data_IF_888445257440
#
_entry.id   IF_888445257440
#
_cell.length_a   1.000
_cell.length_b   1.000
_cell.length_c   1.000
_cell.angle_alpha   90.00
_cell.angle_beta   90.00
_cell.angle_gamma   90.00
#
_symmetry.space_group_name_H-M   'P 1'
#
loop_
_entity.id
_entity.type
_entity.pdbx_description
1 polymer ?
#
# COMPACT_ATOMS: atom_id res chain seq x y z
N UNK A 1 -7.99 18.17 -32.62
CA UNK A 1 -7.12 19.23 -32.87
C UNK A 1 -7.12 19.62 -31.44
N UNK A 2 -6.07 20.52 -30.76
CA UNK A 2 -5.91 20.96 -29.58
C UNK A 2 -5.39 22.65 -30.00
N UNK A 3 -5.97 23.30 -29.24
CA UNK A 3 -5.16 24.86 -28.96
C UNK A 3 -3.58 24.83 -28.05
N UNK A 4 -3.10 25.47 -28.72
CA UNK A 4 -1.79 25.72 -27.54
C UNK A 4 -2.09 27.16 -27.37
N UNK A 5 -2.09 27.43 -25.86
CA UNK A 5 -2.07 29.13 -25.33
C UNK A 5 -0.88 29.23 -25.04
N UNK A 6 -0.86 31.32 -24.92
CA UNK A 6 0.25 31.68 -24.42
C UNK A 6 -0.05 31.44 -22.92
N UNK A 7 1.33 32.33 -22.27
CA UNK A 7 0.61 32.75 -20.74
C UNK A 7 -0.15 33.68 -20.34
N UNK A 8 -1.14 34.68 -21.49
CA UNK A 8 -1.87 35.88 -21.37
C UNK A 8 -3.15 35.04 -22.17
N UNK A 9 -3.24 33.41 -22.41
CA UNK A 9 -4.81 33.07 -22.78
C UNK A 9 -4.93 32.62 -23.99
N UNK A 10 -3.90 33.51 -24.88
CA UNK A 10 -4.30 33.91 -26.62
C UNK A 10 -3.81 32.50 -27.39
N UNK A 11 -4.64 32.05 -28.61
CA UNK A 11 -4.45 30.75 -28.95
C UNK A 11 -3.18 31.27 -30.14
N UNK A 12 -2.01 30.25 -29.91
CA UNK A 12 -0.64 30.50 -30.72
C UNK A 12 -1.06 29.88 -31.37
N UNK A 13 -1.43 29.00 -31.94
CA UNK A 13 -1.24 27.36 -32.57
C UNK A 13 -2.38 26.25 -32.58
N UNK A 14 -3.12 25.63 -33.08
CA UNK A 14 -3.30 24.16 -33.16
C UNK A 14 -2.41 23.26 -33.49
N UNK A 15 -2.73 22.31 -33.10
CA UNK A 15 -2.07 20.68 -33.07
C UNK A 15 -3.12 19.53 -32.63
N UNK A 16 -2.59 18.48 -33.95
CA UNK A 16 -3.35 17.48 -34.12
C UNK A 16 -3.33 16.29 -32.65
N UNK A 17 -4.10 15.89 -32.46
CA UNK A 17 -3.94 15.17 -31.08
C UNK A 17 -3.27 14.02 -31.50
N UNK A 18 -1.97 13.14 -30.66
CA UNK A 18 -1.57 12.33 -30.55
C UNK A 18 -2.54 10.70 -30.97
N UNK A 19 -2.58 10.16 -31.19
CA UNK A 19 -3.43 8.53 -31.41
C UNK A 19 -3.46 8.08 -29.68
N UNK A 20 -2.23 8.41 -28.98
CA UNK A 20 -2.23 7.93 -27.77
C UNK A 20 -3.13 8.48 -26.68
N UNK A 21 -4.23 9.60 -27.11
CA UNK A 21 -5.24 10.21 -26.48
C UNK A 21 -6.59 9.77 -27.17
N UNK A 22 -7.13 8.52 -28.32
CA UNK A 22 -7.83 7.99 -28.77
C UNK A 22 -8.05 6.77 -28.28
N UNK A 23 -7.13 6.51 -27.38
CA UNK A 23 -7.08 5.14 -26.55
C UNK A 23 -8.44 4.76 -26.10
N UNK A 24 -9.08 3.33 -25.78
CA UNK A 24 -10.28 3.42 -24.96
C UNK A 24 -9.82 3.50 -23.39
N UNK A 25 -10.71 3.83 -22.81
CA UNK A 25 -11.32 4.10 -21.40
C UNK A 25 -11.16 2.80 -20.97
N UNK A 26 -10.17 2.03 -20.30
CA UNK A 26 -10.43 0.97 -19.21
C UNK A 26 -10.06 1.05 -17.31
N UNK A 27 -10.80 1.64 -16.99
CA UNK A 27 -10.95 1.51 -15.80
C UNK A 27 -10.51 0.64 -14.82
N UNK A 28 -10.37 -0.78 -15.17
CA UNK A 28 -10.15 -1.83 -14.41
C UNK A 28 -8.59 -1.92 -14.36
N UNK A 29 -7.98 -1.94 -15.33
CA UNK A 29 -6.14 -1.61 -16.06
C UNK A 29 -5.65 -0.68 -15.08
N UNK A 30 -6.11 0.90 -15.54
CA UNK A 30 -5.55 1.63 -14.08
C UNK A 30 -5.69 1.50 -12.93
N UNK A 31 -6.68 1.31 -12.24
CA UNK A 31 -7.32 0.55 -11.03
C UNK A 31 -6.24 -0.40 -10.42
N UNK A 32 -5.57 -1.84 -11.30
CA UNK A 32 -4.68 -2.72 -10.72
C UNK A 32 -3.08 -2.14 -10.84
N UNK A 33 -2.94 -1.29 -11.68
CA UNK A 33 -1.46 -1.03 -12.14
C UNK A 33 -1.52 0.01 -10.88
N UNK A 34 -2.63 1.05 -10.57
CA UNK A 34 -2.09 2.25 -9.40
C UNK A 34 -1.95 1.73 -8.05
N UNK A 35 -2.82 0.24 -8.12
CA UNK A 35 -2.36 -0.53 -6.67
C UNK A 35 -1.13 -1.37 -6.56
N UNK A 36 -0.87 -1.55 -7.68
CA UNK A 36 0.49 -2.40 -7.93
C UNK A 36 1.75 -1.18 -7.70
N UNK A 37 1.61 0.29 -7.92
CA UNK A 37 2.56 1.13 -8.40
C UNK A 37 2.70 1.49 -6.73
N UNK A 38 1.80 1.60 -5.95
CA UNK A 38 1.26 2.09 -4.62
C UNK A 38 2.46 1.09 -3.38
N UNK A 39 1.68 -0.36 -4.01
CA UNK A 39 2.84 -1.18 -2.96
C UNK A 39 4.16 -1.05 -3.44
N UNK A 40 4.28 -1.09 -4.44
CA UNK A 40 6.17 -1.00 -4.18
C UNK A 40 6.82 0.05 -4.25
N UNK A 41 5.96 1.26 -4.01
CA UNK A 41 6.20 2.54 -3.41
C UNK A 41 6.54 2.19 -1.82
N UNK A 42 5.88 1.41 -1.54
CA UNK A 42 5.67 1.50 0.56
C UNK A 42 7.09 0.84 1.04
N UNK A 43 7.38 1.43 2.21
CA UNK A 43 8.47 0.98 2.83
C UNK A 43 8.34 -0.18 3.91
N UNK A 44 9.29 -1.45 3.89
CA UNK A 44 9.32 -1.92 4.74
C UNK A 44 9.00 -1.59 6.51
N UNK A 45 8.21 -2.16 6.79
CA UNK A 45 8.40 -1.65 8.61
C UNK A 45 8.07 -3.31 9.20
N UNK A 46 8.31 -3.31 10.96
CA UNK A 46 8.25 -4.43 11.62
C UNK A 46 8.52 -4.22 12.59
N UNK A 47 8.07 -5.21 14.11
CA UNK A 47 8.89 -5.00 14.97
C UNK A 47 9.65 -5.61 15.35
N UNK A 48 11.02 -4.73 16.19
CA UNK A 48 11.58 -5.89 16.52
C UNK A 48 11.81 -7.32 16.73
N UNK A 49 12.43 -8.12 16.49
CA UNK A 49 12.47 -9.50 16.30
C UNK A 49 12.25 -10.33 17.94
N UNK A 50 12.85 -9.25 18.72
CA UNK A 50 12.53 -9.83 20.33
C UNK A 50 11.70 -8.57 21.57
N UNK A 51 10.86 -8.32 20.43
CA UNK A 51 10.17 -6.99 21.14
C UNK A 51 8.75 -7.72 21.88
N UNK A 52 8.88 -7.21 23.69
CA UNK A 52 8.18 -7.89 24.18
C UNK A 52 8.34 -9.28 24.54
N UNK A 53 9.26 -9.87 23.61
CA UNK A 53 10.25 -10.81 24.74
C UNK A 53 10.83 -10.98 25.74
N UNK A 54 10.46 -11.76 27.32
CA UNK A 54 10.53 -11.52 28.19
C UNK A 54 11.24 -13.14 28.87
N UNK A 55 12.19 -13.03 29.61
CA UNK A 55 12.72 -14.44 30.49
C UNK A 55 11.67 -14.88 31.55
N UNK A 56 10.43 -15.27 31.05
CA UNK A 56 9.50 -15.79 31.86
C UNK A 56 8.95 -17.10 31.67
N UNK A 57 8.19 -17.26 33.14
CA UNK A 57 8.26 -19.11 33.29
C UNK A 57 6.98 -19.37 33.75
N UNK A 58 5.65 -19.91 33.61
CA UNK A 58 4.70 -20.60 34.44
C UNK A 58 4.97 -21.22 35.74
N UNK A 59 4.50 -20.45 36.84
CA UNK A 59 4.37 -21.07 37.89
C UNK A 59 4.04 -22.53 38.10
N UNK A 60 3.08 -22.94 37.20
CA UNK A 60 2.30 -23.91 37.56
C UNK A 60 0.85 -23.98 38.10
N UNK A 61 0.15 -25.05 38.13
CA UNK A 61 -1.27 -25.48 38.98
C UNK A 61 -1.06 -25.09 40.49
N UNK A 62 -1.92 -24.93 40.50
CA UNK A 62 -2.16 -25.15 42.29
C UNK A 62 -2.08 -23.72 43.27
N UNK A 63 -2.14 -23.00 42.35
CA UNK A 63 -1.28 -21.32 43.06
C UNK A 63 -2.88 -20.18 43.27
N UNK A 64 -3.86 -20.69 42.66
CA UNK A 64 -5.12 -20.17 42.26
C UNK A 64 -4.91 -19.08 41.22
N UNK A 65 -3.53 -19.10 40.35
CA UNK A 65 -3.14 -18.25 39.05
C UNK A 65 -3.24 -18.96 37.80
N UNK A 66 -3.33 -18.32 37.29
CA UNK A 66 -3.56 -18.56 35.63
C UNK A 66 -2.45 -18.95 35.10
N UNK A 67 -1.76 -19.83 34.15
CA UNK A 67 -0.76 -20.41 33.63
C UNK A 67 -0.10 -19.99 32.99
N UNK A 68 -0.22 -18.10 32.36
CA UNK A 68 0.62 -17.39 31.74
C UNK A 68 1.87 -17.88 32.13
N UNK A 69 3.17 -16.93 30.99
CA UNK A 69 4.21 -17.14 31.41
C UNK A 69 4.31 -15.76 32.53
N UNK A 70 5.15 -15.75 33.69
CA UNK A 70 5.43 -14.99 34.49
C UNK A 70 6.86 -14.69 34.60
N UNK A 71 7.43 -13.12 35.39
CA UNK A 71 8.49 -12.87 35.56
C UNK A 71 8.93 -13.44 36.62
N UNK A 72 9.85 -12.80 37.57
CA UNK A 72 9.98 -13.08 38.67
C UNK A 72 9.39 -12.54 40.00
N UNK A 73 9.01 -11.78 39.68
CA UNK A 73 8.03 -10.57 40.25
C UNK A 73 6.57 -10.95 40.14
N UNK A 74 6.28 -11.80 39.58
CA UNK A 74 5.02 -12.53 39.82
C UNK A 74 3.97 -12.18 38.60
N UNK A 75 4.53 -10.66 37.78
CA UNK A 75 3.94 -10.33 36.46
C UNK A 75 3.22 -11.08 35.30
N UNK A 76 2.46 -11.25 34.70
CA UNK A 76 1.99 -12.00 33.27
C UNK A 76 3.12 -11.37 32.12
N UNK A 77 3.68 -11.73 31.52
CA UNK A 77 4.91 -11.09 30.58
C UNK A 77 4.54 -12.50 29.10
N UNK A 78 5.65 -11.54 27.93
CA UNK A 78 5.69 -12.83 26.81
C UNK A 78 4.73 -13.03 26.52
N UNK A 79 3.37 -13.24 26.66
CA UNK A 79 1.96 -13.68 25.85
C UNK A 79 1.49 -12.36 25.34
N UNK A 80 0.85 -12.09 23.85
CA UNK A 80 -0.41 -11.16 23.61
C UNK A 80 -1.29 -10.31 24.64
N UNK A 81 -1.26 -11.71 25.68
CA UNK A 81 -2.88 -11.00 26.71
C UNK A 81 -2.07 -10.15 27.42
N UNK A 82 -0.73 -9.87 27.51
CA UNK A 82 0.24 -9.65 28.71
C UNK A 82 -0.11 -8.17 28.44
N UNK A 83 0.07 -6.90 29.60
CA UNK A 83 0.92 -5.83 29.34
C UNK A 83 2.21 -5.59 28.92
N UNK A 84 2.62 -5.23 27.87
CA UNK A 84 4.21 -5.30 27.00
C UNK A 84 4.91 -6.65 27.01
N UNK A 85 3.66 -7.80 26.63
CA UNK A 85 3.79 -8.94 25.94
C UNK A 85 4.21 -8.80 24.49
N UNK A 86 5.14 -9.87 23.75
CA UNK A 86 4.62 -10.20 22.29
C UNK A 86 2.89 -10.01 21.95
N UNK A 87 3.15 -9.11 20.78
CA UNK A 87 2.06 -9.64 19.66
C UNK A 87 1.93 -10.80 18.73
N UNK A 88 0.97 -11.13 19.12
CA UNK A 88 0.38 -12.74 17.86
C UNK A 88 0.62 -12.36 16.69
N UNK A 89 1.89 -12.68 15.22
CA UNK A 89 2.16 -12.41 14.56
C UNK A 89 2.00 -10.86 14.23
N UNK A 90 3.14 -10.28 15.03
CA UNK A 90 3.77 -9.17 14.85
C UNK A 90 4.52 -8.80 13.12
N UNK A 91 3.97 -7.56 12.76
CA UNK A 91 4.54 -7.41 11.32
C UNK A 91 5.95 -7.51 11.12
N UNK A 92 6.49 -8.03 10.01
CA UNK A 92 8.13 -8.27 9.64
C UNK A 92 8.52 -7.04 8.58
N UNK A 93 9.48 -7.24 8.97
CA UNK A 93 10.39 -6.04 7.80
C UNK A 93 10.49 -6.84 6.47
N UNK A 94 10.71 -8.42 6.83
CA UNK A 94 10.96 -9.38 5.91
C UNK A 94 9.67 -9.63 5.09
N UNK A 95 8.97 -9.10 5.18
CA UNK A 95 7.44 -9.30 4.63
C UNK A 95 7.61 -9.01 2.65
N UNK A 96 7.46 -9.61 1.45
CA UNK A 96 7.59 -8.76 0.84
C UNK A 96 5.83 -7.94 0.21
N UNK A 97 6.29 -6.70 -0.02
CA UNK A 97 5.07 -6.02 -0.06
C UNK A 97 4.99 -5.74 -2.02
N UNK A 98 6.07 -6.22 -2.80
CA UNK A 98 6.42 -5.92 -3.94
C UNK A 98 5.31 -6.67 -4.32
N UNK A 99 4.44 -6.34 -5.66
CA UNK A 99 3.72 -6.87 -6.70
C UNK A 99 4.44 -6.53 -8.14
N UNK A 100 4.93 -7.60 -8.66
CA UNK A 100 4.34 -7.60 -10.17
C UNK A 100 3.32 -7.60 -10.92
N UNK A 101 3.52 -7.00 -12.23
CA UNK A 101 2.34 -5.99 -13.60
C UNK A 101 2.74 -6.88 -14.62
N UNK A 102 2.61 -7.03 -15.68
CA UNK A 102 2.87 -6.71 -17.15
C UNK A 102 3.60 -5.81 -18.12
N UNK A 103 4.64 -5.94 -18.33
CA UNK A 103 4.98 -4.77 -19.21
C UNK A 103 4.28 -3.85 -20.18
N UNK A 104 3.20 -4.97 -21.00
CA UNK A 104 2.22 -4.77 -21.64
C UNK A 104 1.06 -4.47 -20.94
N UNK A 105 0.51 -4.99 -20.07
CA UNK A 105 -0.63 -4.43 -19.49
C UNK A 105 -0.17 -2.86 -18.22
N UNK A 106 0.86 -2.66 -17.68
CA UNK A 106 1.41 -1.30 -17.67
C UNK A 106 1.45 -0.12 -18.40
N UNK A 107 1.93 -0.71 -19.78
CA UNK A 107 1.67 -0.04 -20.77
C UNK A 107 0.38 0.74 -21.62
N UNK A 108 -0.61 -0.36 -21.41
CA UNK A 108 -2.23 -0.18 -21.70
C UNK A 108 -2.92 0.59 -20.20
N UNK A 109 -2.50 0.04 -19.62
CA UNK A 109 -3.19 1.27 -18.22
C UNK A 109 -2.61 2.63 -18.71
N UNK A 110 -1.50 2.68 -18.82
CA UNK A 110 -0.34 4.43 -18.99
C UNK A 110 -1.88 5.07 -20.00
N UNK A 111 -1.76 4.14 -21.40
CA UNK A 111 -2.06 4.65 -22.55
C UNK A 111 -4.01 5.25 -22.18
N UNK A 112 -4.71 4.21 -21.18
CA UNK A 112 -5.93 4.36 -20.85
C UNK A 112 -6.30 5.85 -20.45
N UNK A 113 -5.19 5.74 -19.38
CA UNK A 113 -5.43 6.89 -18.29
C UNK A 113 -4.56 8.23 -18.97
N UNK A 114 -3.83 8.15 -20.06
CA UNK A 114 -3.76 9.56 -20.83
C UNK A 114 -5.05 9.85 -21.53
N UNK A 115 -5.30 8.70 -22.27
CA UNK A 115 -6.53 9.37 -22.94
C UNK A 115 -7.95 9.86 -21.99
N UNK A 116 -7.90 9.21 -20.52
CA UNK A 116 -8.80 9.67 -19.78
C UNK A 116 -8.78 11.24 -19.49
N UNK A 117 -7.75 11.73 -19.47
CA UNK A 117 -7.14 13.40 -19.25
C UNK A 117 -7.97 14.03 -20.46
N UNK A 118 -8.03 13.46 -21.85
CA UNK A 118 -8.88 14.20 -22.99
C UNK A 118 -10.49 14.57 -23.01
N UNK A 119 -10.78 13.49 -21.92
CA UNK A 119 -12.54 13.82 -21.37
C UNK A 119 -13.00 14.52 -20.51
N UNK A 120 -13.60 15.59 -20.88
CA UNK A 120 -14.34 16.82 -19.93
C UNK A 120 -14.89 16.22 -19.41
N UNK A 121 -15.77 14.94 -19.82
CA UNK A 121 -16.84 14.34 -18.37
C UNK A 121 -16.09 13.95 -17.68
N UNK A 122 -15.20 12.70 -17.91
CA UNK A 122 -14.20 12.41 -16.79
C UNK A 122 -13.77 12.98 -15.80
N UNK A 123 -13.05 14.05 -16.19
CA UNK A 123 -12.10 15.13 -15.75
C UNK A 123 -12.80 15.41 -14.53
N UNK A 124 -14.43 16.17 -15.11
CA UNK A 124 -15.30 16.79 -13.79
C UNK A 124 -15.78 15.83 -13.07
N UNK A 125 -15.91 14.73 -13.11
CA UNK A 125 -16.50 13.34 -12.61
C UNK A 125 -15.54 13.09 -11.49
N UNK A 126 -14.09 13.23 -11.49
CA UNK A 126 -13.13 13.04 -10.76
C UNK A 126 -13.01 13.88 -9.47
#
# INVERSE_FOLDING_TARGET
MAKVYNLEGDVIQEIELPTCFSMEYRPDLIKKAFKVIRSNRRQPYGTKKDAGHYVAWSFGPGRGMSRIPRLSSGRGAFVPGTVKGRQAHPPKSEKIWDRKINKKEMLLARLSALSATADKEIVRKR
#
